data_IF_147140438233
#
_entry.id   IF_147140438233
#
_cell.length_a   1.000
_cell.length_b   1.000
_cell.length_c   1.000
_cell.angle_alpha   90.00
_cell.angle_beta   90.00
_cell.angle_gamma   90.00
#
_symmetry.space_group_name_H-M   'P 1'
#
loop_
_entity.id
_entity.type
_entity.pdbx_description
1 polymer ?
#
# COMPACT_ATOMS: atom_id res chain seq x y z
N UNK A 1 -6.77 12.42 3.81
CA UNK A 1 -5.10 13.32 3.96
C UNK A 1 -3.82 11.94 4.28
N UNK A 2 -4.06 11.24 5.37
CA UNK A 2 -3.15 10.55 6.19
C UNK A 2 -3.04 9.52 5.19
N UNK A 3 -3.68 8.89 4.03
CA UNK A 3 -3.62 8.06 3.40
C UNK A 3 -2.66 8.20 2.08
N UNK A 4 -2.88 9.99 1.79
CA UNK A 4 -2.20 10.00 0.90
C UNK A 4 -0.42 10.17 0.84
N UNK A 5 -0.41 10.49 2.41
CA UNK A 5 1.07 10.27 2.75
C UNK A 5 2.14 9.60 3.23
N UNK A 6 1.27 8.59 3.27
CA UNK A 6 1.93 7.00 3.86
C UNK A 6 1.95 6.85 2.66
N UNK A 7 1.56 6.52 1.01
CA UNK A 7 1.59 6.32 0.35
C UNK A 7 2.97 7.47 -0.52
N UNK A 8 3.04 8.38 -0.43
CA UNK A 8 3.88 9.36 -0.68
C UNK A 8 5.12 9.07 -0.01
N UNK A 9 4.98 8.87 0.83
CA UNK A 9 6.40 8.29 1.94
C UNK A 9 6.84 7.06 1.69
N UNK A 10 5.82 6.25 1.32
CA UNK A 10 6.49 4.36 1.23
C UNK A 10 7.32 4.97 -0.19
N UNK A 11 6.52 5.24 -1.48
CA UNK A 11 7.12 5.49 -2.60
C UNK A 11 8.43 5.65 -2.74
N UNK A 12 8.71 7.60 -1.60
CA UNK A 12 9.74 7.61 -1.67
C UNK A 12 10.79 7.20 -1.04
N UNK A 13 10.42 6.87 0.28
CA UNK A 13 11.85 5.88 1.13
C UNK A 13 12.19 4.55 -0.03
N UNK A 14 11.51 3.88 -0.75
CA UNK A 14 12.21 3.50 -1.54
C UNK A 14 12.78 3.97 -2.77
N UNK A 15 12.38 5.00 -3.31
CA UNK A 15 13.25 5.96 -4.35
C UNK A 15 14.76 6.06 -3.51
N UNK A 16 14.63 6.59 -2.22
CA UNK A 16 16.11 7.09 -1.83
C UNK A 16 16.95 6.11 -1.79
N UNK A 17 16.50 4.74 -1.46
CA UNK A 17 17.04 3.62 -0.71
C UNK A 17 16.70 2.37 -1.80
N UNK A 18 16.74 2.73 -3.33
CA UNK A 18 16.22 1.71 -4.11
C UNK A 18 17.10 0.41 -3.88
N UNK A 19 18.55 0.52 -4.06
CA UNK A 19 19.23 -0.50 -3.95
C UNK A 19 18.80 -1.48 -3.04
N UNK A 20 18.23 -0.95 -1.75
CA UNK A 20 18.04 -2.07 -0.04
C UNK A 20 16.50 -2.68 -0.85
N UNK A 21 16.00 -1.55 -1.12
CA UNK A 21 14.41 -2.24 -1.38
C UNK A 21 14.35 -3.43 -2.77
N UNK A 22 15.57 -3.28 -3.52
CA UNK A 22 15.25 -4.46 -4.80
C UNK A 22 16.15 -5.40 -3.83
N UNK A 23 17.44 -5.64 -3.26
CA UNK A 23 18.06 -6.39 -2.48
C UNK A 23 17.05 -7.28 -1.52
N UNK A 24 16.11 -6.86 -0.98
CA UNK A 24 15.10 -7.58 0.21
C UNK A 24 13.94 -8.00 -0.63
N UNK A 25 13.56 -7.27 -1.84
CA UNK A 25 12.78 -8.22 -2.94
C UNK A 25 13.26 -9.10 -3.26
N UNK A 26 14.68 -9.04 -4.45
CA UNK A 26 15.16 -9.84 -4.18
C UNK A 26 15.32 -11.19 -3.69
N UNK A 27 15.82 -11.13 -2.71
CA UNK A 27 16.07 -12.21 -1.64
C UNK A 27 14.68 -12.66 -0.74
N UNK A 28 13.75 -12.40 -1.23
CA UNK A 28 11.95 -13.00 -1.16
C UNK A 28 11.93 -14.11 -1.40
N UNK A 29 12.60 -14.22 -2.83
CA UNK A 29 12.57 -15.11 -3.62
C UNK A 29 11.33 -15.66 -4.10
N UNK A 30 10.59 -14.98 -4.11
CA UNK A 30 8.74 -15.13 -4.34
C UNK A 30 8.54 -14.74 -5.78
N UNK A 31 9.30 -13.61 -6.49
CA UNK A 31 9.23 -12.92 -7.19
C UNK A 31 10.79 -13.73 -8.01
N UNK A 32 10.02 -14.20 -9.48
CA UNK A 32 10.87 -14.48 -10.71
C UNK A 32 11.69 -13.33 -10.86
N UNK A 33 13.14 -13.81 -11.30
CA UNK A 33 14.16 -12.90 -11.75
C UNK A 33 13.40 -12.39 -12.79
N UNK A 34 13.64 -12.55 -13.92
CA UNK A 34 12.93 -12.22 -15.55
C UNK A 34 11.58 -10.53 -15.08
N UNK A 35 11.33 -10.74 -13.90
CA UNK A 35 10.37 -9.45 -13.20
C UNK A 35 10.94 -8.50 -12.43
N UNK A 36 12.41 -8.84 -11.56
CA UNK A 36 12.76 -8.40 -11.02
C UNK A 36 12.79 -6.61 -11.34
N UNK A 37 12.92 -6.30 -12.46
CA UNK A 37 12.99 -5.05 -13.29
C UNK A 37 11.74 -4.50 -13.02
N UNK A 38 10.82 -5.16 -12.90
CA UNK A 38 8.89 -4.17 -12.84
C UNK A 38 9.13 -3.66 -11.67
N UNK A 39 10.16 -4.31 -10.65
CA UNK A 39 9.99 -3.35 -9.13
C UNK A 39 10.39 -1.90 -9.04
N UNK A 40 11.15 -1.46 -10.52
CA UNK A 40 11.45 -0.39 -10.22
C UNK A 40 10.40 0.64 -10.77
N UNK A 41 9.14 0.46 -11.11
CA UNK A 41 7.50 1.07 -11.15
C UNK A 41 6.65 1.03 -9.85
N UNK A 42 7.31 0.21 -9.09
CA UNK A 42 6.63 0.15 -7.77
C UNK A 42 6.70 1.67 -7.12
N UNK A 43 8.08 2.05 -6.94
CA UNK A 43 7.82 3.74 -6.11
C UNK A 43 6.97 5.03 -6.87
N UNK A 44 7.45 4.69 -8.18
CA UNK A 44 6.83 5.62 -8.85
C UNK A 44 5.37 5.65 -8.87
N UNK A 45 4.30 4.15 -8.72
CA UNK A 45 2.91 3.97 -8.90
C UNK A 45 2.76 4.50 -7.28
N UNK A 46 3.67 4.40 -6.46
CA UNK A 46 2.90 4.57 -4.78
C UNK A 46 2.93 6.05 -4.83
N UNK A 47 3.79 7.03 -5.41
CA UNK A 47 4.24 8.57 -5.38
C UNK A 47 2.84 8.41 -6.07
N UNK A 48 2.55 8.38 -7.33
CA UNK A 48 1.64 8.56 -8.24
C UNK A 48 -0.10 8.50 -7.87
N UNK A 49 -0.17 7.60 -7.43
CA UNK A 49 -1.50 7.00 -6.47
C UNK A 49 -1.39 7.72 -4.95
N UNK A 50 -0.41 8.17 -4.18
CA UNK A 50 -0.55 9.16 -3.15
C UNK A 50 -0.67 10.93 -3.55
N UNK A 51 -0.30 11.11 -4.72
CA UNK A 51 -0.49 12.28 -5.28
C UNK A 51 -1.49 12.50 -6.00
N UNK A 52 -2.19 11.31 -6.14
CA UNK A 52 -3.96 11.36 -7.15
C UNK A 52 -5.22 11.39 -5.81
N UNK A 53 -4.58 10.54 -5.03
CA UNK A 53 -5.40 10.51 -3.74
C UNK A 53 -5.54 11.99 -2.81
N UNK A 54 -4.32 12.86 -2.91
CA UNK A 54 -4.25 14.14 -2.49
C UNK A 54 -4.92 15.08 -3.04
N UNK A 55 -4.91 15.04 -4.82
CA UNK A 55 -5.67 15.63 -5.10
C UNK A 55 -6.69 15.40 -5.53
N UNK A 56 -7.48 14.78 -4.85
CA UNK A 56 -8.82 14.27 -4.66
C UNK A 56 -9.88 14.49 -3.77
N UNK A 57 -8.61 15.01 -2.61
CA UNK A 57 -9.66 14.97 -1.67
C UNK A 57 -10.10 16.60 -1.64
N UNK A 58 -8.90 17.22 -2.23
CA UNK A 58 -9.50 18.41 -2.47
C UNK A 58 -10.56 18.99 -3.75
N UNK A 59 -11.10 18.07 -4.37
CA UNK A 59 -11.94 17.96 -5.18
C UNK A 59 -13.51 17.10 -4.35
N UNK A 60 -14.04 18.37 -3.99
CA UNK A 60 -15.98 17.95 -3.80
C UNK A 60 -16.49 17.19 -4.50
N UNK A 61 -16.22 16.56 -5.39
CA UNK A 61 -17.08 16.50 -6.43
C UNK A 61 -17.10 14.70 -6.45
N UNK A 62 -17.19 14.02 -5.02
CA UNK A 62 -17.20 12.82 -5.00
C UNK A 62 -16.99 11.34 -6.23
N UNK A 63 -15.35 12.13 -6.58
CA UNK A 63 -14.98 11.42 -7.30
C UNK A 63 -13.57 10.58 -6.81
N UNK A 64 -13.51 10.69 -5.10
CA UNK A 64 -12.67 10.17 -4.31
C UNK A 64 -12.30 8.93 -4.57
N UNK A 65 -13.31 7.99 -4.92
CA UNK A 65 -13.87 6.49 -4.68
C UNK A 65 -12.74 5.42 -5.85
N UNK A 66 -12.47 6.38 -6.93
CA UNK A 66 -11.38 5.22 -7.58
C UNK A 66 -9.93 5.01 -7.22
N UNK A 67 -9.25 6.24 -6.57
CA UNK A 67 -7.87 6.25 -5.95
C UNK A 67 -8.12 5.10 -4.89
N UNK A 68 -9.48 5.51 -3.91
CA UNK A 68 -9.41 5.04 -3.11
C UNK A 68 -9.52 3.06 -3.26
N UNK A 69 -10.34 2.97 -4.03
CA UNK A 69 -10.13 1.13 -4.38
C UNK A 69 -8.98 0.42 -4.95
N UNK A 70 -8.23 1.35 -5.90
CA UNK A 70 -6.81 1.07 -6.34
C UNK A 70 -5.68 1.06 -5.43
N UNK A 71 -5.86 1.61 -4.11
CA UNK A 71 -5.10 2.08 -2.80
C UNK A 71 -5.37 0.77 -2.41
N UNK A 72 -7.03 0.34 -2.30
CA UNK A 72 -7.11 -0.82 -1.59
C UNK A 72 -6.45 -2.47 -2.36
N UNK A 73 -6.46 -2.36 -3.57
CA UNK A 73 -6.54 -3.49 -4.42
C UNK A 73 -5.04 -3.42 -3.77
N UNK A 74 -4.30 -2.64 -3.69
CA UNK A 74 -2.53 -2.56 -3.93
C UNK A 74 -1.97 -2.52 -2.47
N UNK A 75 -3.16 -2.22 -1.16
CA UNK A 75 -2.72 -2.86 0.03
C UNK A 75 -3.48 -4.28 -0.13
N UNK A 76 -3.90 -4.89 -0.36
CA UNK A 76 -4.72 -6.37 -0.37
C UNK A 76 -3.31 -7.23 -1.24
N UNK A 77 -2.84 -6.66 -2.60
CA UNK A 77 -1.31 -7.24 -3.23
C UNK A 77 -0.42 -7.11 -2.73
N UNK A 78 -0.13 -6.52 -1.68
CA UNK A 78 1.03 -6.07 -0.93
C UNK A 78 0.58 -7.55 0.57
N UNK A 79 -0.56 -7.52 0.94
CA UNK A 79 -0.35 -8.39 1.84
C UNK A 79 -0.46 -9.68 1.47
N UNK A 80 -1.03 -10.25 0.44
CA UNK A 80 -1.14 -11.30 -0.06
C UNK A 80 1.08 -11.94 -0.57
N UNK A 81 1.56 -10.93 -0.79
CA UNK A 81 2.89 -10.93 -1.23
C UNK A 81 3.53 -11.24 0.29
N UNK A 82 3.45 -10.20 1.57
CA UNK A 82 3.97 -10.59 2.94
C UNK A 82 3.39 -12.27 3.09
N UNK A 83 2.18 -12.55 3.12
CA UNK A 83 1.73 -14.20 3.12
C UNK A 83 2.07 -15.12 2.54
N UNK A 84 3.04 -14.68 1.25
CA UNK A 84 3.85 -15.64 0.45
C UNK A 84 5.05 -15.90 0.87
N UNK A 85 6.06 -14.74 1.39
CA UNK A 85 7.03 -14.87 1.85
C UNK A 85 7.20 -15.32 3.20
N UNK A 86 8.24 -16.37 3.30
CA UNK A 86 8.10 -17.26 4.21
C UNK A 86 8.31 -16.18 5.58
N UNK A 87 8.40 -16.41 7.27
CA UNK A 87 8.35 -15.89 8.20
C UNK A 87 9.46 -15.58 8.66
N UNK A 88 10.56 -16.60 8.56
CA UNK A 88 12.05 -16.46 8.31
C UNK A 88 12.54 -15.69 7.97
N UNK A 89 12.69 -15.22 6.44
CA UNK A 89 12.88 -14.40 5.62
C UNK A 89 12.54 -12.93 5.75
N UNK A 90 10.81 -12.80 6.35
CA UNK A 90 10.70 -11.38 6.78
C UNK A 90 11.25 -11.09 8.29
N UNK A 91 11.68 -12.10 8.98
CA UNK A 91 12.22 -11.69 10.77
C UNK A 91 13.43 -11.51 10.41
N UNK A 92 14.22 -12.18 9.20
CA UNK A 92 16.04 -11.60 8.92
C UNK A 92 15.87 -10.62 8.38
N UNK A 93 15.34 -10.24 7.43
CA UNK A 93 15.86 -9.56 6.31
C UNK A 93 14.19 -7.84 6.21
N UNK A 94 13.21 -8.32 7.08
CA UNK A 94 12.00 -7.33 7.04
C UNK A 94 11.69 -7.40 5.83
N UNK A 95 10.15 -6.53 6.00
CA UNK A 95 9.00 -6.39 4.62
C UNK A 95 10.04 -5.54 3.48
N UNK A 96 10.68 -4.41 3.27
CA UNK A 96 11.50 -3.91 2.84
C UNK A 96 10.70 -2.22 2.43
N UNK A 97 9.62 -2.29 2.88
CA UNK A 97 8.44 -1.17 2.65
C UNK A 97 8.66 0.68 2.55
N UNK A 98 9.96 0.65 3.68
CA UNK A 98 10.60 1.73 4.36
C UNK A 98 11.53 2.17 4.27
N UNK A 99 12.57 1.34 3.42
CA UNK A 99 13.68 0.97 3.31
C UNK A 99 14.32 0.87 4.91
N UNK A 100 16.03 1.38 5.08
CA UNK A 100 16.48 0.92 5.95
C UNK A 100 15.67 1.71 7.48
N UNK A 101 15.04 2.39 6.93
CA UNK A 101 14.93 3.63 8.31
C UNK A 101 13.71 3.05 8.99
N UNK A 102 12.89 1.39 8.89
CA UNK A 102 11.83 1.04 9.45
C UNK A 102 12.51 -0.47 9.41
N UNK A 103 13.86 -1.12 8.85
CA UNK A 103 13.88 -2.63 8.67
C UNK A 103 14.46 -2.53 10.37
N UNK A 104 15.34 -1.84 11.08
CA UNK A 104 15.92 -2.08 12.51
C UNK A 104 14.35 -1.83 13.53
N UNK A 105 13.60 -1.15 13.16
CA UNK A 105 12.87 -0.74 14.08
C UNK A 105 11.61 -2.08 15.12
N UNK A 106 11.75 -2.86 14.35
CA UNK A 106 11.30 -4.18 14.30
C UNK A 106 11.82 -5.31 14.61
N UNK A 107 12.72 -5.73 14.42
CA UNK A 107 13.79 -6.76 14.60
C UNK A 107 13.90 -6.91 15.67
N UNK A 108 13.44 -6.77 17.26
CA UNK A 108 13.68 -6.72 18.51
C UNK A 108 12.32 -7.06 19.28
N UNK A 109 11.13 -7.33 18.95
CA UNK A 109 9.82 -7.62 19.72
C UNK A 109 9.48 -8.41 19.05
N UNK A 110 9.31 -9.58 19.40
CA UNK A 110 9.14 -10.92 19.37
C UNK A 110 7.63 -11.42 19.22
N UNK A 111 6.91 -10.08 18.40
CA UNK A 111 5.96 -10.14 17.85
C UNK A 111 6.07 -9.86 16.16
N UNK A 112 6.23 -10.93 15.24
CA UNK A 112 7.05 -10.90 14.20
C UNK A 112 6.32 -9.51 13.18
N UNK A 113 7.81 -9.41 12.50
CA UNK A 113 7.43 -8.23 11.58
C UNK A 113 6.49 -8.46 10.62
N UNK A 114 6.49 -9.60 10.50
CA UNK A 114 5.18 -9.85 9.43
C UNK A 114 3.75 -9.80 9.89
N UNK A 115 3.33 -9.80 11.44
CA UNK A 115 2.54 -9.92 11.64
C UNK A 115 2.03 -8.51 12.06
N UNK A 116 3.12 -7.29 12.79
CA UNK A 116 3.06 -5.87 12.81
C UNK A 116 2.75 -5.42 11.46
N UNK A 117 3.44 -5.83 10.29
CA UNK A 117 2.83 -4.78 8.75
C UNK A 117 1.54 -5.11 8.32
N UNK A 118 0.85 -6.68 8.38
CA UNK A 118 0.22 -6.92 8.37
C UNK A 118 -1.44 -6.27 9.21
N UNK A 119 -1.46 -5.86 10.52
CA UNK A 119 -1.97 -5.38 11.46
C UNK A 119 -2.24 -3.67 10.53
N UNK A 120 -0.61 -3.58 10.39
CA UNK A 120 -0.43 -2.23 9.48
C UNK A 120 -1.54 -1.84 8.42
N UNK A 121 -1.45 -2.98 7.59
CA UNK A 121 -2.10 -3.19 6.56
C UNK A 121 -3.83 -3.03 6.54
N UNK A 122 -4.15 -3.72 7.41
CA UNK A 122 -5.61 -3.96 8.06
C UNK A 122 -5.94 -2.77 8.63
N UNK A 123 -5.10 -1.80 9.18
CA UNK A 123 -5.57 -0.50 9.43
C UNK A 123 -5.86 0.23 8.37
N UNK A 124 -4.82 0.41 7.29
CA UNK A 124 -5.07 1.13 6.39
C UNK A 124 -6.25 0.84 5.23
N UNK A 125 -6.68 -0.67 5.40
CA UNK A 125 -7.37 -1.04 4.49
C UNK A 125 -9.12 -0.52 5.10
N UNK A 126 -9.14 -0.66 6.69
CA UNK A 126 -10.14 -0.15 7.34
C UNK A 126 -10.48 1.39 7.04
N UNK A 127 -9.05 2.13 7.28
CA UNK A 127 -9.93 3.81 6.57
C UNK A 127 -10.31 4.15 5.19
N UNK A 128 -10.08 2.60 4.52
CA UNK A 128 -10.82 3.10 3.09
C UNK A 128 -12.01 3.01 3.08
N UNK A 129 -12.98 2.13 4.24
CA UNK A 129 -14.43 1.29 4.36
C UNK A 129 -15.49 2.76 4.15
N UNK A 130 -15.11 3.61 4.88
CA UNK A 130 -16.06 4.92 5.02
C UNK A 130 -16.17 5.44 3.38
N UNK A 131 -15.01 5.95 2.71
CA UNK A 131 -15.05 6.00 1.07
C UNK A 131 -15.49 5.60 0.70
N UNK A 132 -15.18 3.91 0.60
CA UNK A 132 -15.84 3.09 0.05
C UNK A 132 -17.29 2.96 -0.21
N UNK A 133 -17.92 3.06 1.71
CA UNK A 133 -19.50 3.05 1.42
C UNK A 133 -20.14 4.38 0.86
N UNK A 134 -19.63 5.63 0.97
CA UNK A 134 -20.08 7.01 1.12
C UNK A 134 -20.12 7.04 -0.47
N UNK A 135 -19.17 6.11 -1.52
CA UNK A 135 -19.58 6.11 -2.78
C UNK A 135 -21.00 5.09 -3.27
N UNK A 136 -20.85 4.34 -2.45
CA UNK A 136 -21.89 3.16 -3.03
C UNK A 136 -23.47 3.61 -2.14
N UNK A 137 -23.30 4.49 -1.49
CA UNK A 137 -24.78 5.44 -0.98
C UNK A 137 -24.74 6.66 -1.80
N UNK A 138 -24.42 7.39 -2.73
CA UNK A 138 -24.07 8.55 -3.05
C UNK A 138 -25.21 7.50 -4.71
N UNK A 139 -24.24 6.71 -5.04
CA UNK A 139 -24.99 5.87 -6.79
C UNK A 139 -25.75 5.33 -6.25
N UNK A 140 -26.59 4.58 -5.05
CA UNK A 140 -27.82 4.61 -5.16
C UNK A 140 -28.72 5.47 -5.11
N UNK A 141 -28.32 6.86 -4.37
CA UNK A 141 -28.99 7.82 -4.48
C UNK A 141 -29.56 8.93 -6.00
N UNK A 142 -28.22 8.52 -6.42
CA UNK A 142 -28.50 8.84 -8.50
C UNK A 142 -29.13 8.19 -8.87
N UNK A 143 -29.67 6.60 -9.17
CA UNK A 143 -30.26 5.64 -9.16
C UNK A 143 -31.86 5.92 -9.47
N UNK A 144 -32.27 6.24 -8.14
CA UNK A 144 -33.76 5.88 -7.39
C UNK A 144 -33.94 7.31 -7.99
N UNK A 145 -33.29 8.51 -8.58
CA UNK A 145 -33.89 9.89 -8.50
C UNK A 145 -33.87 10.22 -9.84
N UNK A 146 -33.57 9.08 -10.92
CA UNK A 146 -33.51 9.11 -12.22
C UNK A 146 -35.13 8.18 -12.74
N UNK A 147 -35.77 7.02 -11.19
CA UNK A 147 -37.24 6.54 -11.39
C UNK A 147 -38.44 7.12 -11.24
N UNK A 148 -38.01 8.91 -10.77
CA UNK A 148 -39.31 9.28 -10.32
C UNK A 148 -39.17 10.49 -11.23
#
# INVERSE_FOLDING_TARGET
MFLACVWVFSGTSKIIDFQSFSTTVGTHAVIPDEWLDLIRLIPPIEIGLGVWLASQIRRQDGSTGIPAWISLIMIGVFSVYLFVVPDAVIEKIGCGCHGRVFHRVVSGVGLGTKFGTLLFNAVLATMHVPLVADRIARRRRTDLGQKL
#
